data_IF_251022081482
#
_entry.id   IF_251022081482
#
_cell.length_a   1.000
_cell.length_b   1.000
_cell.length_c   1.000
_cell.angle_alpha   90.00
_cell.angle_beta   90.00
_cell.angle_gamma   90.00
#
_symmetry.space_group_name_H-M   'P 1'
#
loop_
_entity.id
_entity.type
_entity.pdbx_description
1 polymer ?
#
# COMPACT_ATOMS: atom_id res chain seq x y z
N UNK A 1 26.15 3.99 -4.09
CA UNK A 1 25.78 2.40 -4.71
C UNK A 1 24.01 2.08 -5.20
N UNK A 2 23.95 1.66 -6.28
CA UNK A 2 22.13 1.11 -6.18
C UNK A 2 22.35 -0.50 -6.18
N UNK A 3 21.22 -1.05 -5.75
CA UNK A 3 21.71 -2.66 -5.80
C UNK A 3 19.78 -2.85 -6.39
N UNK A 4 19.34 -3.80 -6.66
CA UNK A 4 17.99 -3.99 -7.23
C UNK A 4 17.97 -5.11 -6.74
N UNK A 5 16.66 -5.14 -5.77
CA UNK A 5 16.22 -6.35 -4.54
C UNK A 5 15.39 -7.30 -5.36
N UNK A 6 14.25 -6.69 -6.32
CA UNK A 6 13.13 -7.15 -6.61
C UNK A 6 13.25 -6.89 -8.19
N UNK A 7 12.94 -7.79 -9.28
CA UNK A 7 12.52 -7.23 -10.26
C UNK A 7 11.17 -7.76 -11.01
N UNK A 8 10.70 -6.96 -11.95
CA UNK A 8 9.23 -7.46 -12.06
C UNK A 8 8.62 -8.65 -12.10
N UNK A 9 9.36 -9.74 -12.30
CA UNK A 9 9.10 -11.01 -12.16
C UNK A 9 9.00 -11.54 -10.83
N UNK A 10 9.33 -10.87 -9.50
CA UNK A 10 9.60 -11.23 -8.55
C UNK A 10 8.41 -10.65 -7.35
N UNK A 11 8.12 -9.18 -8.47
CA UNK A 11 7.05 -8.43 -7.55
C UNK A 11 5.43 -9.48 -8.14
N UNK A 12 5.40 -9.69 -9.26
CA UNK A 12 4.11 -10.37 -9.81
C UNK A 12 4.39 -11.83 -9.08
N UNK A 13 5.33 -12.48 -8.97
CA UNK A 13 5.17 -13.71 -7.53
C UNK A 13 4.74 -12.49 -6.71
N UNK A 14 5.44 -12.09 -6.01
CA UNK A 14 4.53 -11.62 -4.83
C UNK A 14 3.20 -11.10 -4.68
N UNK A 15 3.21 -10.62 -5.99
CA UNK A 15 1.40 -9.61 -5.95
C UNK A 15 0.66 -11.36 -6.25
N UNK A 16 0.89 -11.87 -6.73
CA UNK A 16 -0.09 -13.39 -6.91
C UNK A 16 -0.03 -14.29 -5.75
N UNK A 17 1.05 -13.82 -4.61
CA UNK A 17 1.04 -15.13 -3.25
C UNK A 17 0.39 -14.29 -2.51
N UNK A 18 0.56 -12.67 -2.23
CA UNK A 18 -0.72 -11.85 -1.28
C UNK A 18 -1.99 -11.98 -1.52
N UNK A 19 -2.13 -12.10 -3.16
CA UNK A 19 -3.95 -12.31 -3.33
C UNK A 19 -4.61 -13.08 -2.94
N UNK A 20 -3.34 -14.52 -3.02
CA UNK A 20 -4.28 -16.31 -2.19
C UNK A 20 -3.94 -15.65 -0.68
N UNK A 21 -2.91 -15.16 0.02
CA UNK A 21 -3.21 -15.12 1.22
C UNK A 21 -4.24 -14.07 1.75
N UNK A 22 -4.87 -13.17 0.95
CA UNK A 22 -5.99 -12.32 1.35
C UNK A 22 -7.23 -13.41 1.44
N UNK A 23 -7.30 -13.58 0.02
CA UNK A 23 -8.57 -14.82 -0.25
C UNK A 23 -8.55 -16.08 1.20
N UNK A 24 -7.44 -16.46 1.26
CA UNK A 24 -7.64 -17.54 2.12
C UNK A 24 -8.33 -16.74 3.78
N UNK A 25 -7.28 -15.63 3.82
CA UNK A 25 -7.81 -14.94 5.17
C UNK A 25 -9.41 -14.38 5.31
N UNK A 26 -9.89 -13.89 4.37
CA UNK A 26 -11.10 -13.37 4.14
C UNK A 26 -12.00 -14.28 3.94
N UNK A 27 -11.96 -15.75 3.71
CA UNK A 27 -12.92 -16.75 3.03
C UNK A 27 -13.50 -16.25 1.65
N UNK A 28 -12.77 -15.83 0.79
CA UNK A 28 -13.22 -15.28 -0.36
C UNK A 28 -12.85 -13.73 -0.38
N UNK A 29 -13.42 -13.39 -1.53
CA UNK A 29 -13.84 -11.77 -1.69
C UNK A 29 -14.79 -10.96 -1.27
N UNK A 30 -16.04 -11.78 -1.26
CA UNK A 30 -17.13 -11.40 -1.45
C UNK A 30 -17.34 -9.80 -0.28
N UNK A 31 -17.13 -9.74 0.76
CA UNK A 31 -16.95 -8.76 1.84
C UNK A 31 -15.86 -7.88 1.99
N UNK A 32 -14.56 -8.18 1.31
CA UNK A 32 -13.47 -6.98 1.06
C UNK A 32 -13.45 -6.00 -0.09
N UNK A 33 -13.02 -5.00 0.27
CA UNK A 33 -12.59 -3.54 -0.88
C UNK A 33 -11.00 -3.40 -0.62
N UNK A 34 -10.34 -3.07 -1.79
CA UNK A 34 -9.23 -2.45 -1.49
C UNK A 34 -8.94 -1.31 -1.36
N UNK A 35 -8.15 -0.66 -1.13
CA UNK A 35 -7.81 0.54 -0.81
C UNK A 35 -7.08 1.59 -1.27
N UNK A 36 -6.11 2.05 -2.49
CA UNK A 36 -4.55 2.36 -2.67
C UNK A 36 -4.32 3.60 -1.73
N UNK A 37 -3.14 3.84 -1.15
CA UNK A 37 -2.64 4.96 -1.37
C UNK A 37 -1.83 5.44 -2.16
N UNK A 38 -2.44 6.81 -2.45
CA UNK A 38 -1.78 7.46 -3.38
C UNK A 38 -0.11 7.76 -2.88
N UNK A 39 0.90 7.54 -4.16
CA UNK A 39 0.94 7.20 -5.17
C UNK A 39 1.23 5.83 -5.71
N UNK A 40 1.75 5.11 -5.40
CA UNK A 40 2.07 3.63 -5.82
C UNK A 40 1.30 2.77 -5.41
N UNK A 41 1.03 3.17 -4.00
CA UNK A 41 -0.23 2.08 -3.55
C UNK A 41 -1.32 1.66 -4.38
N UNK A 42 -1.89 2.82 -5.08
CA UNK A 42 -2.83 2.48 -5.40
C UNK A 42 -2.55 1.88 -7.11
N UNK A 43 -1.52 2.12 -7.80
CA UNK A 43 -0.72 0.37 -8.90
C UNK A 43 -0.80 -0.70 -7.71
N UNK A 44 -0.65 -0.62 -6.82
CA UNK A 44 -0.23 -1.93 -6.41
C UNK A 44 -1.91 -2.59 -6.04
N UNK A 45 -2.55 -1.27 -5.37
CA UNK A 45 -4.32 -2.43 -5.00
C UNK A 45 -4.87 -2.67 -6.66
N UNK A 46 -4.45 -1.54 -7.50
CA UNK A 46 -5.12 -2.11 -8.76
C UNK A 46 -4.53 -3.55 -9.05
N UNK A 47 -3.53 -3.77 -9.13
CA UNK A 47 -2.81 -5.36 -9.80
C UNK A 47 -3.73 -6.61 -8.23
N UNK A 48 -3.47 -5.84 -7.40
CA UNK A 48 -4.06 -6.87 -6.36
C UNK A 48 -5.77 -7.26 -6.79
N UNK A 49 -6.47 -5.86 -6.91
CA UNK A 49 -7.88 -6.13 -7.39
C UNK A 49 -7.75 -6.92 -8.60
N UNK A 50 -7.17 -6.44 -9.69
CA UNK A 50 -7.04 -7.54 -10.85
C UNK A 50 -7.01 -9.45 -10.69
N UNK A 51 -5.86 -9.69 -9.99
CA UNK A 51 -5.29 -10.84 -9.84
C UNK A 51 -6.63 -12.03 -8.61
N UNK A 52 -7.47 -10.99 -7.74
CA UNK A 52 -8.36 -11.42 -6.91
C UNK A 52 -9.64 -11.77 -7.54
N UNK A 53 -9.82 -10.51 -8.59
CA UNK A 53 -10.80 -10.98 -9.55
C UNK A 53 -11.08 -12.18 -10.29
N UNK A 54 -9.24 -12.14 -10.96
CA UNK A 54 -9.34 -13.17 -11.65
C UNK A 54 -9.24 -15.05 -11.54
N UNK A 55 -9.21 -14.90 -9.89
CA UNK A 55 -9.98 -15.82 -8.80
C UNK A 55 -10.77 -16.38 -9.09
N UNK A 56 -11.52 -15.46 -8.42
CA UNK A 56 -12.74 -15.77 -7.90
C UNK A 56 -14.18 -15.34 -8.65
N UNK A 57 -13.64 -14.68 -9.93
CA UNK A 57 -14.78 -14.23 -11.10
C UNK A 57 -15.67 -13.23 -10.58
N UNK A 58 -15.32 -12.70 -9.51
CA UNK A 58 -16.38 -11.42 -8.79
C UNK A 58 -15.91 -9.90 -9.36
N UNK A 59 -16.64 -9.00 -8.68
CA UNK A 59 -16.17 -7.51 -8.95
C UNK A 59 -15.26 -7.11 -7.38
N UNK A 60 -14.47 -6.66 -7.13
CA UNK A 60 -14.16 -6.34 -5.95
C UNK A 60 -13.81 -4.69 -5.63
N UNK A 61 -14.84 -3.87 -4.64
CA UNK A 61 -15.20 -2.78 -4.67
C UNK A 61 -13.48 -2.33 -4.60
N UNK A 62 -12.83 -0.89 -5.15
CA UNK A 62 -11.69 -0.35 -5.19
C UNK A 62 -11.86 1.25 -4.91
N UNK A 63 -10.99 1.70 -3.99
CA UNK A 63 -10.82 3.07 -3.67
C UNK A 63 -9.41 3.72 -3.77
N UNK A 64 -9.02 4.98 -3.68
CA UNK A 64 -7.95 5.87 -4.18
C UNK A 64 -8.32 6.90 -2.80
N UNK A 65 -7.15 6.80 -1.81
CA UNK A 65 -7.01 7.71 -0.77
C UNK A 65 -5.91 8.34 -1.01
N UNK A 66 -5.99 9.79 -0.78
CA UNK A 66 -5.14 11.09 -0.62
C UNK A 66 -4.85 10.86 0.92
N UNK A 67 -3.75 11.17 0.88
CA UNK A 67 -3.66 11.28 2.87
C UNK A 67 -3.02 12.80 3.22
N UNK A 68 -2.80 13.38 2.42
CA UNK A 68 -2.24 14.48 2.18
C UNK A 68 -1.99 15.13 3.59
N UNK A 69 -3.71 15.39 3.81
CA UNK A 69 -4.18 16.66 5.40
C UNK A 69 -4.20 15.96 6.49
N UNK A 70 -3.77 14.39 6.09
CA UNK A 70 -3.64 13.69 7.68
C UNK A 70 -2.29 13.84 7.73
N UNK A 71 -1.08 13.97 6.99
CA UNK A 71 0.92 13.42 7.10
C UNK A 71 0.96 14.55 8.71
N UNK A 72 1.63 14.19 9.74
CA UNK A 72 2.01 14.78 10.85
C UNK A 72 3.66 15.74 10.15
N UNK A 73 4.06 15.45 9.13
CA UNK A 73 5.32 16.12 8.67
C UNK A 73 4.83 17.28 7.81
N UNK A 74 3.68 17.95 7.99
CA UNK A 74 3.25 19.13 7.21
C UNK A 74 3.42 20.49 8.15
N UNK A 75 3.97 20.21 9.43
CA UNK A 75 4.39 21.46 9.92
C UNK A 75 5.49 21.83 9.48
N UNK A 76 6.04 21.19 9.08
CA UNK A 76 7.73 21.68 8.66
C UNK A 76 7.67 22.81 7.32
N UNK A 77 6.93 23.40 6.62
CA UNK A 77 6.42 24.37 5.88
C UNK A 77 7.68 24.51 4.79
N UNK A 78 7.74 23.50 4.25
CA UNK A 78 8.54 23.78 2.85
C UNK A 78 7.79 23.89 1.33
N UNK A 79 6.65 23.40 0.96
CA UNK A 79 5.76 23.16 0.15
C UNK A 79 4.53 23.15 0.38
N UNK A 80 3.74 23.81 -0.29
CA UNK A 80 2.38 23.69 -0.37
C UNK A 80 2.40 22.11 -0.92
N UNK A 81 1.40 21.12 -0.19
CA UNK A 81 1.50 19.70 -1.12
C UNK A 81 0.41 19.82 -2.06
N UNK A 82 0.55 19.18 -2.88
CA UNK A 82 -0.41 18.93 -4.48
C UNK A 82 -1.51 18.32 -3.75
N UNK A 83 -2.64 18.51 -3.47
CA UNK A 83 -3.72 17.52 -2.79
C UNK A 83 -4.32 17.23 -4.38
N UNK A 84 -4.25 15.85 -4.42
CA UNK A 84 -5.59 14.63 -5.08
C UNK A 84 -6.44 14.24 -4.66
N UNK A 85 -7.63 14.04 -5.29
CA UNK A 85 -8.49 13.59 -4.76
C UNK A 85 -8.28 12.28 -4.58
N UNK A 86 -9.69 12.03 -3.05
CA UNK A 86 -9.75 10.69 -2.26
C UNK A 86 -11.04 10.18 -3.82
N UNK A 87 -10.74 8.96 -4.02
CA UNK A 87 -11.41 8.52 -4.69
C UNK A 87 -12.51 7.18 -3.76
N UNK A 88 -13.23 6.96 -3.04
CA UNK A 88 -14.03 5.88 -2.14
C UNK A 88 -15.13 6.12 -2.71
N UNK A 89 -16.37 5.26 -3.23
CA UNK A 89 -17.33 5.68 -3.77
C UNK A 89 -18.46 4.33 -3.67
N UNK A 90 -18.12 3.62 -2.61
CA UNK A 90 -18.55 2.59 -2.02
C UNK A 90 -18.62 2.98 -0.35
N UNK A 91 -20.18 2.53 0.42
CA UNK A 91 -19.78 2.32 1.68
C UNK A 91 -19.26 1.43 2.46
N UNK A 92 -18.08 1.72 3.65
CA UNK A 92 -16.93 1.16 4.00
C UNK A 92 -17.69 -0.28 5.08
N UNK A 93 -18.93 0.48 5.87
CA UNK A 93 -20.28 -0.58 6.66
C UNK A 93 -19.68 -1.93 6.15
N UNK A 94 -19.36 -3.30 6.75
CA UNK A 94 -19.34 -4.53 6.68
C UNK A 94 -18.43 -4.75 5.74
N UNK A 95 -17.00 -3.88 5.16
CA UNK A 95 -16.19 -4.37 4.21
C UNK A 95 -15.15 -4.79 5.52
N UNK A 96 -14.31 -5.59 4.73
CA UNK A 96 -13.20 -5.42 5.03
C UNK A 96 -12.11 -4.87 4.54
N UNK A 97 -11.13 -3.44 4.69
CA UNK A 97 -10.63 -3.02 4.00
C UNK A 97 -9.27 -3.30 3.62
N UNK A 98 -8.39 -3.57 3.02
CA UNK A 98 -7.30 -3.97 1.88
C UNK A 98 -6.71 -2.48 1.80
N UNK A 99 -6.28 -2.47 2.95
CA UNK A 99 -5.06 -0.89 2.47
C UNK A 99 -3.89 -1.26 1.89
N UNK A 100 -3.40 -0.34 0.84
CA UNK A 100 -2.56 -1.13 0.14
C UNK A 100 -1.00 -0.10 0.11
N UNK A 101 -0.11 0.20 0.52
CA UNK A 101 1.05 1.16 0.18
C UNK A 101 2.46 0.15 -0.43
N UNK A 102 2.90 1.02 -0.83
CA UNK A 102 4.44 0.27 -1.75
C UNK A 102 5.59 -0.22 -0.51
N UNK A 103 6.06 1.18 0.18
CA UNK A 103 7.08 0.79 1.49
C UNK A 103 6.27 1.15 2.78
N UNK A 104 6.40 -0.13 3.78
CA UNK A 104 5.70 0.14 5.27
C UNK A 104 7.63 0.54 5.98
N UNK A 105 7.64 1.66 6.17
CA UNK A 105 8.50 2.20 7.60
C UNK A 105 8.20 2.45 8.64
N UNK A 106 8.10 3.72 8.96
CA UNK A 106 7.97 4.15 10.32
C UNK A 106 6.38 4.04 10.55
N UNK A 107 5.79 3.62 9.72
CA UNK A 107 3.66 3.53 10.10
C UNK A 107 2.89 4.42 10.13
N UNK A 108 3.75 5.66 10.16
CA UNK A 108 3.10 7.12 9.93
C UNK A 108 2.43 7.83 8.86
N UNK A 109 2.74 7.11 7.85
CA UNK A 109 2.29 7.22 6.61
C UNK A 109 0.40 6.34 5.90
N UNK A 110 0.48 5.50 6.93
CA UNK A 110 -0.53 4.12 7.65
C UNK A 110 -1.47 4.59 8.43
N UNK A 111 -0.76 5.31 9.04
CA UNK A 111 -1.76 5.96 10.33
C UNK A 111 -2.37 7.42 9.76
N UNK A 112 -2.13 7.99 9.20
CA UNK A 112 -2.37 9.42 8.49
C UNK A 112 -3.39 8.33 7.04
N UNK A 113 -2.90 7.48 6.83
CA UNK A 113 -4.18 6.85 5.60
C UNK A 113 -5.11 6.15 6.63
N UNK A 114 -5.13 5.30 7.93
CA UNK A 114 -5.82 5.01 8.37
C UNK A 114 -7.22 6.27 9.02
N UNK A 115 -6.66 7.12 9.66
CA UNK A 115 -7.43 8.14 10.25
C UNK A 115 -7.97 9.00 8.88
N UNK A 116 -7.95 8.95 7.69
CA UNK A 116 -8.14 9.05 6.81
C UNK A 116 -9.84 8.72 6.07
N UNK A 117 -9.34 7.31 6.39
CA UNK A 117 -10.17 6.27 6.16
C UNK A 117 -11.43 6.18 7.07
N UNK A 118 -11.29 6.28 8.41
CA UNK A 118 -12.13 6.37 8.81
C UNK A 118 -13.31 7.84 8.71
N UNK A 119 -12.71 8.83 8.14
CA UNK A 119 -13.74 9.69 7.85
C UNK A 119 -14.94 9.48 7.34
N UNK A 120 -14.63 8.22 6.25
CA UNK A 120 -15.47 7.90 5.53
C UNK A 120 -16.85 7.00 5.78
N UNK A 121 -16.46 6.44 7.03
CA UNK A 121 -16.93 4.95 7.46
C UNK A 121 -16.51 4.36 8.15
N UNK A 122 -16.92 3.36 8.69
CA UNK A 122 -16.61 2.04 10.04
C UNK A 122 -16.66 1.10 9.13
N UNK A 123 -15.67 0.48 8.62
CA UNK A 123 -15.72 -0.84 8.31
C UNK A 123 -15.47 -1.80 9.39
N UNK A 124 -15.66 -2.98 9.12
CA UNK A 124 -15.45 -4.30 9.63
C UNK A 124 -13.74 -4.02 10.50
N UNK A 125 -13.21 -4.14 9.34
CA UNK A 125 -11.97 -3.86 10.14
C UNK A 125 -10.68 -3.21 8.74
N UNK A 126 -9.68 -3.18 9.15
CA UNK A 126 -8.69 -2.60 8.07
C UNK A 126 -7.73 -3.95 8.06
N UNK A 127 -7.03 -3.79 7.16
CA UNK A 127 -5.99 -5.05 7.06
C UNK A 127 -4.77 -4.26 6.14
N UNK A 128 -3.71 -4.44 6.29
CA UNK A 128 -2.52 -4.04 5.59
C UNK A 128 -1.68 -4.64 4.59
N UNK A 129 -1.72 -4.54 3.45
CA UNK A 129 -1.04 -4.58 2.20
C UNK A 129 0.64 -4.24 1.96
N UNK A 130 1.47 -4.43 1.61
CA UNK A 130 2.55 -3.83 1.55
C UNK A 130 3.69 -4.63 0.30
N UNK A 131 4.10 -4.03 -0.49
CA UNK A 131 5.27 -4.90 -1.46
C UNK A 131 6.41 -5.01 -0.54
N UNK A 132 6.71 -4.06 0.29
CA UNK A 132 8.16 -4.01 1.01
C UNK A 132 7.87 -3.32 2.38
N UNK A 133 8.28 -4.31 3.49
CA UNK A 133 8.48 -3.93 4.33
C UNK A 133 10.32 -3.86 5.29
N UNK A 134 9.93 -2.62 5.27
CA UNK A 134 12.03 -2.62 5.55
C UNK A 134 12.26 -2.09 6.87
N UNK A 135 11.30 -2.24 7.86
CA UNK A 135 11.39 -2.25 9.11
C UNK A 135 11.89 -0.81 9.61
N UNK A 136 12.34 -0.64 10.94
CA UNK A 136 12.58 0.62 11.67
C UNK A 136 10.89 1.48 12.12
N UNK A 137 9.98 0.51 12.26
CA UNK A 137 8.87 1.35 13.17
C UNK A 137 8.83 2.33 13.86
N UNK A 138 8.18 2.92 14.20
CA UNK A 138 7.92 4.60 14.88
C UNK A 138 6.27 4.03 15.49
N UNK A 139 5.91 3.60 15.18
CA UNK A 139 4.63 3.64 15.51
C UNK A 139 4.19 1.55 15.79
N UNK A 140 3.00 1.28 16.55
CA UNK A 140 2.83 -0.12 16.40
C UNK A 140 1.91 -0.60 15.40
N UNK A 141 2.28 -0.22 14.14
CA UNK A 141 1.64 -1.14 13.02
C UNK A 141 2.48 -2.00 12.04
N UNK A 142 1.76 -3.04 12.20
CA UNK A 142 1.89 -3.99 11.48
C UNK A 142 1.56 -4.68 9.91
N UNK A 143 1.95 -5.23 9.34
CA UNK A 143 1.60 -5.15 7.75
C UNK A 143 0.67 -6.57 7.91
N UNK A 144 -0.46 -7.03 7.65
CA UNK A 144 -1.05 -8.25 7.63
C UNK A 144 -0.54 -9.05 6.34
N UNK A 145 -0.27 -8.66 5.05
CA UNK A 145 0.49 -8.93 3.64
C UNK A 145 1.44 -8.06 3.55
N UNK A 146 2.89 -8.91 3.34
CA UNK A 146 3.95 -8.77 3.02
C UNK A 146 4.50 -9.20 1.40
N UNK A 147 5.05 -8.59 0.53
CA UNK A 147 5.75 -8.79 -0.83
C UNK A 147 7.31 -9.19 -0.32
N UNK A 148 7.76 -8.51 0.62
CA UNK A 148 9.02 -8.96 1.03
C UNK A 148 9.66 -8.22 1.73
N UNK A 149 9.95 -8.70 3.25
CA UNK A 149 11.21 -7.85 3.91
C UNK A 149 12.16 -7.76 4.25
N UNK A 150 12.81 -6.66 4.14
CA UNK A 150 13.87 -6.10 3.65
C UNK A 150 14.54 -5.22 4.58
N UNK A 151 15.00 -5.72 5.48
CA UNK A 151 15.30 -5.09 6.84
C UNK A 151 16.75 -4.18 6.15
N UNK A 152 16.67 -3.28 6.45
CA UNK A 152 17.71 -1.61 5.43
C UNK A 152 18.17 -1.05 7.03
N UNK A 153 19.44 -0.17 6.65
CA UNK A 153 19.54 1.01 7.75
C UNK A 153 18.71 1.91 7.28
N UNK A 154 18.73 2.61 8.21
CA UNK A 154 18.12 3.78 8.30
C UNK A 154 18.78 4.55 6.99
N UNK A 155 20.14 4.66 6.80
CA UNK A 155 20.72 5.35 5.83
C UNK A 155 20.47 4.92 4.21
N UNK A 156 19.46 3.89 4.49
CA UNK A 156 19.58 3.55 2.78
C UNK A 156 18.05 3.80 2.74
N UNK A 157 17.99 4.35 1.22
CA UNK A 157 16.33 4.44 0.38
C UNK A 157 16.31 3.14 0.14
N UNK A 158 14.81 2.29 0.04
CA UNK A 158 13.88 1.78 -0.40
C UNK A 158 13.50 2.54 -1.30
N UNK A 159 13.22 1.94 -2.69
CA UNK A 159 12.64 2.72 -3.74
C UNK A 159 11.56 1.43 -5.03
N UNK A 160 10.53 1.50 -4.71
CA UNK A 160 9.31 0.98 -5.78
C UNK A 160 9.44 1.62 -6.78
N UNK A 161 9.44 0.60 -8.05
CA UNK A 161 8.93 1.25 -9.16
C UNK A 161 8.23 0.74 -9.82
N UNK A 162 7.11 1.17 -10.00
CA UNK A 162 5.94 0.35 -10.93
C UNK A 162 5.68 0.67 -12.29
N UNK A 163 5.42 0.27 -13.37
CA UNK A 163 4.90 0.50 -14.87
C UNK A 163 4.27 1.30 -14.82
N UNK A 164 3.17 1.71 -14.09
CA UNK A 164 1.98 2.78 -14.34
C UNK A 164 2.47 3.74 -14.21
N UNK A 165 3.23 4.37 -13.05
CA UNK A 165 4.01 5.57 -11.99
C UNK A 165 5.23 5.64 -13.00
N UNK A 166 5.84 5.04 -13.09
CA UNK A 166 7.62 4.86 -13.05
C UNK A 166 8.13 3.95 -14.92
N UNK A 167 7.14 3.64 -15.29
CA UNK A 167 7.77 3.02 -16.67
C UNK A 167 8.27 1.54 -16.54
N UNK A 168 8.52 1.23 -15.33
CA UNK A 168 9.25 -0.25 -14.97
C UNK A 168 9.05 -0.74 -13.73
N UNK A 169 9.19 -2.10 -13.47
CA UNK A 169 8.86 -2.66 -12.44
C UNK A 169 10.01 -3.31 -12.12
N UNK A 170 10.39 -2.67 -10.92
CA UNK A 170 11.69 -3.06 -9.71
C UNK A 170 11.58 -2.21 -8.26
N UNK A 171 12.07 -3.04 -7.35
CA UNK A 171 12.93 -2.41 -6.07
C UNK A 171 14.12 -2.33 -6.11
N UNK A 172 14.22 -1.04 -5.59
CA UNK A 172 15.20 -0.87 -5.90
C UNK A 172 16.19 -0.40 -3.94
N UNK A 173 17.69 -0.50 -3.81
CA UNK A 173 18.28 -0.04 -2.47
C UNK A 173 19.12 1.14 -2.90
N UNK A 174 19.35 2.37 -2.48
CA UNK A 174 20.31 3.51 -2.71
C UNK A 174 20.57 3.98 -1.40
N UNK A 175 21.88 4.48 -1.21
CA UNK A 175 22.11 5.33 0.06
C UNK A 175 21.74 6.85 -0.32
N UNK A 176 20.98 7.26 0.91
CA UNK A 176 20.57 8.33 0.91
C UNK A 176 21.35 9.32 0.69
N UNK A 177 21.35 10.47 -0.01
CA UNK A 177 22.35 11.58 -0.35
C UNK A 177 22.82 12.60 1.05
N UNK A 178 24.07 12.44 1.16
CA UNK A 178 24.10 13.47 2.94
C UNK A 178 23.45 14.50 2.78
#
# INVERSE_FOLDING_TARGET
>A
MSSTLLNAKDISRAINRISHEILERNNGAEDIALVGIRTRGVALSHRLKEKIESIENITVKHGILDITLYRDDLADGIQKPELKKTEISFPLENKHIILCDDVLFTGRTIRAAIDALIDFGRPSSVQLAVLIDRGHRELPIRPDYVGKNIPTAKSKRVQVHLDEEDGDDKVIMQDQPQ
#
